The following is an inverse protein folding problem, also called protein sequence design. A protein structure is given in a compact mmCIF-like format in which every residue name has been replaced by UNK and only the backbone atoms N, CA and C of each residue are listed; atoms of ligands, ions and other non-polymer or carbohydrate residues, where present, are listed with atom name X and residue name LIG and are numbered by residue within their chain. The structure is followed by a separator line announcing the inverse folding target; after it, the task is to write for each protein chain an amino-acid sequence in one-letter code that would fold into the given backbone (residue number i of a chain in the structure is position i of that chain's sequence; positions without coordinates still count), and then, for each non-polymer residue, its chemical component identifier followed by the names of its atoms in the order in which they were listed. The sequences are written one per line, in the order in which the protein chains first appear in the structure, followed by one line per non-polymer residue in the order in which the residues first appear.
data_IF_806357489456
#
_entry.id   IF_806357489456
#
_cell.length_a   1.000
_cell.length_b   1.000
_cell.length_c   1.000
_cell.angle_alpha   90.00
_cell.angle_beta   90.00
_cell.angle_gamma   90.00
#
_symmetry.space_group_name_H-M   'P 1'
#
loop_
_entity.id
_entity.type
_entity.pdbx_description
1 polymer ?
#
# COMPACT_ATOMS: atom_id res chain seq x y z
N UNK A 1 -22.56 5.34 -7.70
CA UNK A 1 -21.24 5.14 -7.46
C UNK A 1 -20.20 5.32 -7.87
N UNK A 2 -18.83 5.91 -8.57
CA UNK A 2 -18.21 5.52 -9.25
C UNK A 2 -16.84 5.09 -9.07
N UNK A 3 -17.11 3.49 -8.96
CA UNK A 3 -15.65 2.65 -8.64
C UNK A 3 -14.50 3.04 -9.40
N UNK A 4 -13.75 2.96 -8.48
CA UNK A 4 -12.20 3.33 -9.16
C UNK A 4 -11.59 1.91 -9.59
N UNK A 5 -11.13 1.99 -10.75
CA UNK A 5 -10.40 0.98 -11.88
C UNK A 5 -9.20 0.56 -10.83
N UNK A 6 -9.53 -1.06 -10.93
CA UNK A 6 -9.14 -2.17 -9.91
C UNK A 6 -8.84 -3.50 -11.01
N UNK A 7 -7.72 -3.84 -10.71
CA UNK A 7 -7.02 -5.17 -11.62
C UNK A 7 -7.62 -6.58 -10.59
N UNK A 8 -8.77 -7.23 -11.46
CA UNK A 8 -9.36 -7.97 -11.20
C UNK A 8 -8.63 -9.37 -11.75
N UNK A 9 -7.84 -9.57 -13.01
CA UNK A 9 -7.37 -10.80 -13.70
C UNK A 9 -6.38 -10.70 -12.94
N UNK A 10 -6.32 -11.96 -12.21
CA UNK A 10 -4.44 -12.06 -11.76
C UNK A 10 -3.38 -12.46 -13.14
N UNK A 11 -3.69 -12.70 -14.38
CA UNK A 11 -2.55 -12.51 -15.31
C UNK A 11 -2.54 -11.21 -15.81
N UNK A 12 -3.01 -10.00 -16.19
CA UNK A 12 -3.27 -8.72 -15.94
C UNK A 12 -2.54 -7.82 -14.93
N UNK A 13 -2.61 -8.57 -13.62
CA UNK A 13 -1.89 -7.91 -12.13
C UNK A 13 -0.65 -8.69 -12.26
N UNK A 14 -0.02 -9.51 -12.50
CA UNK A 14 1.35 -10.27 -12.84
C UNK A 14 1.83 -9.37 -14.25
N UNK A 15 0.95 -9.07 -14.81
CA UNK A 15 1.51 -7.96 -16.09
C UNK A 15 1.66 -6.72 -15.78
N UNK A 16 1.56 -6.10 -14.99
CA UNK A 16 1.27 -4.84 -14.22
C UNK A 16 2.23 -4.81 -13.20
N UNK A 17 2.56 -5.86 -12.61
CA UNK A 17 3.97 -6.02 -11.82
C UNK A 17 4.75 -6.55 -12.56
N UNK A 18 5.26 -6.72 -13.25
CA UNK A 18 6.28 -7.22 -14.43
C UNK A 18 6.39 -5.85 -14.86
N UNK A 19 5.64 -5.26 -15.12
CA UNK A 19 5.93 -3.58 -15.52
C UNK A 19 7.24 -2.83 -14.49
N UNK A 20 5.66 -2.77 -13.34
CA UNK A 20 6.82 -2.10 -12.04
C UNK A 20 8.15 -2.51 -11.92
N UNK A 21 8.50 -3.66 -12.09
CA UNK A 21 9.70 -4.41 -11.87
C UNK A 21 10.82 -4.02 -12.84
N UNK A 22 10.06 -3.71 -14.51
CA UNK A 22 10.74 -3.41 -15.19
C UNK A 22 11.27 -1.14 -15.69
N UNK A 23 10.62 -1.10 -14.56
CA UNK A 23 10.59 0.59 -14.74
C UNK A 23 12.08 1.23 -14.09
N UNK A 24 12.54 1.49 -15.09
CA UNK A 24 13.82 2.38 -15.01
C UNK A 24 14.00 4.19 -15.07
N UNK A 25 12.71 4.60 -14.17
CA UNK A 25 12.88 5.97 -13.74
C UNK A 25 13.40 5.88 -12.40
N UNK A 26 12.97 7.07 -11.70
CA UNK A 26 13.47 7.12 -10.11
C UNK A 26 13.90 6.16 -9.27
N UNK A 27 14.40 5.74 -8.28
CA UNK A 27 14.52 4.32 -7.49
C UNK A 27 13.15 4.81 -6.13
N UNK A 28 13.39 5.67 -6.05
CA UNK A 28 12.37 6.37 -5.01
C UNK A 28 10.62 5.80 -5.38
N UNK A 29 10.58 6.69 -6.42
CA UNK A 29 9.24 6.02 -7.37
C UNK A 29 8.87 4.68 -7.70
N UNK A 30 10.11 3.91 -8.04
CA UNK A 30 9.70 2.55 -7.99
C UNK A 30 9.38 1.46 -6.88
N UNK A 31 10.05 2.29 -6.03
CA UNK A 31 10.12 1.36 -4.41
C UNK A 31 8.47 1.45 -4.07
N UNK A 32 7.98 2.78 -4.40
CA UNK A 32 6.79 3.21 -3.84
C UNK A 32 5.77 2.14 -4.53
N UNK A 33 6.06 2.05 -6.19
CA UNK A 33 5.42 1.24 -6.76
C UNK A 33 5.19 -0.24 -6.45
N UNK A 34 6.37 -0.75 -6.16
CA UNK A 34 6.47 -2.47 -5.20
C UNK A 34 6.19 -2.53 -4.09
N UNK A 35 5.97 -2.01 -3.44
CA UNK A 35 5.94 -1.74 -1.64
C UNK A 35 4.38 -1.63 -1.51
N UNK A 36 3.32 -0.64 -2.70
CA UNK A 36 2.14 -0.15 -2.54
C UNK A 36 1.30 -1.27 -2.86
N UNK A 37 1.32 -2.03 -3.44
CA UNK A 37 0.60 -3.64 -3.87
C UNK A 37 0.53 -4.64 -2.78
N UNK A 38 1.73 -4.38 -1.51
CA UNK A 38 1.70 -5.57 -0.70
C UNK A 38 1.45 -4.91 0.96
N UNK A 39 1.36 -3.31 1.21
CA UNK A 39 0.54 -2.51 2.23
C UNK A 39 -0.55 -2.31 2.15
N UNK A 40 -1.21 -2.16 1.32
CA UNK A 40 -2.62 -2.12 0.65
C UNK A 40 -2.74 -0.62 1.59
N UNK A 41 -2.33 0.64 2.35
CA UNK A 41 -2.13 1.79 2.23
C UNK A 41 -2.85 3.05 1.65
N UNK A 42 -3.55 3.40 1.99
CA UNK A 42 -4.42 4.38 1.20
C UNK A 42 -3.39 5.38 0.18
N UNK A 43 -3.07 5.50 -0.84
CA UNK A 43 -2.30 6.52 -1.71
C UNK A 43 -1.50 7.48 -0.69
N UNK A 44 -2.67 8.40 0.40
CA UNK A 44 -2.36 8.97 0.92
C UNK A 44 -2.00 9.28 1.94
N UNK A 45 -1.54 8.12 2.60
CA UNK A 45 -1.01 7.62 3.76
C UNK A 45 0.36 6.74 3.65
N UNK A 46 0.46 6.45 2.44
CA UNK A 46 1.80 5.72 2.10
C UNK A 46 2.34 6.69 1.29
N UNK A 47 2.16 7.84 0.53
CA UNK A 47 3.11 8.86 0.00
C UNK A 47 3.40 9.82 1.45
N UNK A 48 3.03 10.22 1.84
CA UNK A 48 3.14 11.09 3.68
C UNK A 48 4.02 9.80 4.66
N UNK A 49 4.14 8.53 4.47
CA UNK A 49 5.09 7.73 5.17
C UNK A 49 6.63 8.11 5.68
N UNK A 50 6.63 8.19 7.07
CA UNK A 50 8.07 8.51 8.05
C UNK A 50 8.92 7.04 8.10
N UNK A 51 10.03 7.28 8.22
CA UNK A 51 10.72 5.87 8.76
C UNK A 51 10.50 6.28 10.24
N UNK A 52 10.45 6.70 10.89
CA UNK A 52 9.72 6.92 12.16
C UNK A 52 8.55 5.84 12.89
N UNK A 53 7.29 5.23 10.95
CA UNK A 53 6.74 4.63 11.50
C UNK A 53 7.05 3.10 11.53
N UNK A 54 8.25 2.95 10.89
CA UNK A 54 8.94 1.68 10.53
C UNK A 54 9.78 0.93 11.60
N UNK A 55 8.80 -0.29 11.98
CA UNK A 55 9.71 -0.86 13.04
C UNK A 55 10.44 -1.98 12.55
N UNK A 56 11.55 -2.02 11.74
CA UNK A 56 12.02 -3.16 11.57
C UNK A 56 12.32 -4.42 12.35
N UNK A 57 12.43 -4.22 13.47
CA UNK A 57 12.43 -5.58 14.49
C UNK A 57 11.90 -6.49 14.69
N UNK A 58 10.40 -5.70 14.93
CA UNK A 58 9.19 -6.22 15.24
C UNK A 58 8.58 -6.58 13.87
N UNK A 59 9.32 -5.77 12.59
CA UNK A 59 8.67 -6.35 11.42
C UNK A 59 7.01 -5.20 11.23
N UNK A 60 7.11 -4.28 11.87
CA UNK A 60 5.56 -3.42 11.63
C UNK A 60 5.71 -2.57 11.18
N UNK A 61 4.86 -1.65 10.34
CA UNK A 61 4.30 -0.60 10.09
C UNK A 61 3.78 0.10 10.62
N UNK A 62 3.49 1.50 11.41
CA UNK A 62 2.85 1.89 12.03
C UNK A 62 2.08 3.27 11.27
N UNK A 63 0.88 3.59 11.24
CA UNK A 63 0.82 4.93 10.43
C UNK A 63 0.22 5.34 11.53
N UNK A 64 0.28 6.76 11.81
CA UNK A 64 -0.23 7.10 13.38
C UNK A 64 -1.72 7.57 12.83
N UNK A 65 -2.60 7.88 13.69
CA UNK A 65 -3.90 8.11 14.01
C UNK A 65 -4.52 9.46 12.95
N UNK A 66 -3.41 10.64 13.58
CA UNK A 66 -3.12 11.74 12.76
C UNK A 66 -3.39 11.81 10.77
N UNK A 67 -2.94 10.46 10.91
CA UNK A 67 -2.57 10.55 9.34
C UNK A 67 -3.81 9.16 8.31
N UNK A 68 -4.37 8.49 9.31
CA UNK A 68 -5.36 7.21 9.08
C UNK A 68 -6.74 8.14 8.94
N UNK A 69 -7.63 7.84 7.73
CA UNK A 69 -9.13 8.06 7.45
C UNK A 69 -9.68 7.99 8.73
N UNK A 70 -9.60 6.91 9.65
CA UNK A 70 -10.29 6.56 10.62
C UNK A 70 -9.97 6.98 11.68
N UNK A 71 -8.78 8.22 12.12
CA UNK A 71 -8.25 8.90 13.51
C UNK A 71 -8.16 7.84 14.63
N UNK A 72 -7.64 6.82 14.12
CA UNK A 72 -7.08 5.44 14.86
C UNK A 72 -5.77 5.01 13.76
N UNK A 73 -4.58 4.30 14.69
CA UNK A 73 -3.71 3.86 14.77
C UNK A 73 -3.44 2.62 13.63
N UNK A 74 -3.28 2.71 12.71
CA UNK A 74 -3.09 1.42 11.84
C UNK A 74 -1.61 0.60 11.88
N UNK A 75 -1.49 -0.26 12.48
CA UNK A 75 -0.25 -1.22 12.33
C UNK A 75 -0.33 -2.21 11.67
N UNK A 76 0.37 -2.53 10.75
CA UNK A 76 1.05 -3.79 9.47
C UNK A 76 1.62 -4.49 9.64
N UNK A 77 1.67 -5.53 9.59
CA UNK A 77 3.04 -6.70 9.57
C UNK A 77 3.68 -6.70 8.57
N UNK A 78 4.74 -6.34 8.28
CA UNK A 78 5.18 -6.53 6.84
C UNK A 78 6.28 -7.83 6.59
N UNK A 79 5.82 -7.82 5.78
CA UNK A 79 6.50 -9.55 4.85
C UNK A 79 7.83 -9.09 4.78
N UNK A 80 8.71 -10.34 4.60
CA UNK A 80 10.24 -10.17 4.05
C UNK A 80 10.38 -9.81 2.88
N UNK A 81 9.37 -9.70 1.83
CA UNK A 81 9.50 -8.89 0.40
C UNK A 81 9.80 -7.19 1.14
N UNK A 82 8.59 -6.89 1.83
CA UNK A 82 8.15 -5.50 1.96
C UNK A 82 9.56 -5.06 2.61
N UNK A 83 10.30 -5.88 3.88
CA UNK A 83 11.38 -5.67 4.88
C UNK A 83 12.53 -5.06 3.46
N UNK A 84 12.88 -6.18 2.45
CA UNK A 84 13.54 -6.05 1.40
C UNK A 84 13.57 -4.70 0.26
N UNK A 85 12.34 -4.53 0.01
CA UNK A 85 11.97 -3.13 -0.69
C UNK A 85 12.30 -2.04 0.57
N UNK A 86 11.89 -2.09 1.54
CA UNK A 86 12.08 -0.47 2.56
C UNK A 86 13.75 -0.66 2.87
N UNK A 87 14.55 -2.02 2.54
CA UNK A 87 15.99 -1.50 3.38
C UNK A 87 16.74 -1.03 1.96
N UNK A 88 16.10 -1.49 1.07
CA UNK A 88 16.45 -0.97 -0.83
C UNK A 88 16.18 0.91 -1.06
N UNK A 89 15.00 0.95 -0.51
CA UNK A 89 14.56 2.42 0.12
C UNK A 89 15.40 3.07 0.88
N UNK A 90 16.31 2.59 2.05
CA UNK A 90 16.76 3.35 3.21
C UNK A 90 17.65 4.10 2.00
N UNK A 91 18.52 3.22 1.11
CA UNK A 91 19.63 3.85 0.44
C UNK A 91 19.17 4.98 0.05
N UNK A 92 18.55 5.07 -0.73
CA UNK A 92 17.98 6.57 -1.08
C UNK A 92 16.80 7.78 -0.94
N UNK A 93 16.33 7.33 0.43
CA UNK A 93 15.38 8.49 1.12
C UNK A 93 16.21 8.03 2.78
N UNK A 94 16.78 7.16 3.84
CA UNK A 94 17.02 6.98 4.74
C UNK A 94 17.56 8.13 5.27
N UNK A 95 18.45 9.25 4.93
CA UNK A 95 18.96 10.39 5.39
C UNK A 95 17.93 11.63 5.87
N UNK A 96 16.64 11.33 5.27
CA UNK A 96 15.21 12.26 5.30
C UNK A 96 14.28 11.62 6.39
N UNK A 97 13.28 12.41 6.46
CA UNK A 97 12.28 11.94 7.54
C UNK A 97 11.09 11.08 6.50
N UNK A 98 11.20 11.56 5.54
CA UNK A 98 9.52 10.65 4.78
C UNK A 98 10.37 9.82 3.91
N UNK A 99 9.38 8.41 3.68
CA UNK A 99 10.12 7.19 3.09
C UNK A 99 10.04 7.73 1.60
N UNK A 100 8.96 8.78 0.96
CA UNK A 100 8.93 8.71 -0.46
C UNK A 100 9.33 10.45 -0.28
N UNK A 101 10.20 10.66 -0.49
CA UNK A 101 9.99 12.48 -0.65
C UNK A 101 9.93 12.63 -2.40
N UNK A 102 9.73 14.18 -2.59
CA UNK A 102 9.41 14.27 -3.98
C UNK A 102 11.00 14.81 -4.45
N UNK A 103 10.95 15.07 -5.55
CA UNK A 103 11.92 14.81 -6.45
C UNK A 103 12.72 16.23 -6.14
N UNK A 104 11.85 17.30 -5.84
CA UNK A 104 12.38 18.87 -6.02
C UNK A 104 12.31 19.37 -4.59
N UNK A 105 12.41 18.31 -3.74
CA UNK A 105 11.98 18.96 -1.81
C UNK A 105 11.84 17.63 -1.36
N UNK A 106 12.95 17.15 -0.60
CA UNK A 106 12.97 15.95 0.30
C UNK A 106 12.16 16.17 1.61
N UNK A 107 11.67 17.75 1.61
CA UNK A 107 10.83 17.79 3.08
C UNK A 107 9.32 17.66 2.49
N UNK A 108 9.33 17.80 1.38
CA UNK A 108 7.87 17.46 0.83
C UNK A 108 7.70 15.63 0.57
N UNK A 109 6.31 15.34 0.63
CA UNK A 109 6.47 13.92 0.11
C UNK A 109 6.47 13.98 -1.51
N UNK A 110 6.18 12.88 -1.89
CA UNK A 110 5.81 12.85 -3.64
C UNK A 110 4.60 13.40 -3.72
N UNK A 111 4.45 13.56 -5.01
CA UNK A 111 2.75 14.54 -5.63
C UNK A 111 1.57 13.41 -5.48
N UNK A 112 0.50 13.73 -5.07
CA UNK A 112 -0.65 12.21 -4.92
C UNK A 112 -0.63 12.02 -6.69
N UNK A 113 -0.41 12.28 -7.64
CA UNK A 113 -0.83 12.13 -9.12
C UNK A 113 0.61 11.29 -9.38
N UNK A 114 1.88 10.96 -8.66
CA UNK A 114 2.98 10.43 -9.25
C UNK A 114 2.81 9.19 -9.66
N UNK A 115 2.48 8.31 -8.75
CA UNK A 115 1.57 6.76 -8.79
C UNK A 115 0.92 6.96 -10.26
N UNK A 116 -0.17 7.64 -10.44
CA UNK A 116 -0.93 7.29 -11.20
C UNK A 116 -0.58 7.44 -13.09
N UNK A 117 0.41 8.86 -12.74
CA UNK A 117 1.25 9.02 -14.01
C UNK A 117 2.03 8.23 -14.00
N UNK A 118 2.67 7.03 -13.61
CA UNK A 118 3.90 6.50 -13.60
C UNK A 118 3.28 5.33 -14.27
N UNK A 119 1.91 4.70 -13.77
CA UNK A 119 1.27 3.03 -14.10
C UNK A 119 0.65 3.70 -15.60
N UNK A 120 0.17 5.04 -15.93
CA UNK A 120 0.07 5.53 -17.46
C UNK A 120 1.03 5.42 -18.63
N UNK A 121 2.52 5.67 -18.11
CA UNK A 121 3.92 5.58 -18.16
C UNK A 121 3.87 4.31 -18.59
N UNK A 122 3.48 2.86 -17.83
CA UNK A 122 3.88 1.65 -17.95
C UNK A 122 2.55 1.34 -19.25
N UNK A 123 1.60 2.31 -19.72
CA UNK A 123 1.00 1.18 -20.94
C UNK A 123 -0.53 0.65 -19.72
N UNK A 124 -0.45 1.46 -18.40
CA UNK A 124 -1.85 0.78 -17.41
C UNK A 124 -2.54 2.32 -17.65
N UNK A 125 -3.79 2.68 -17.95
CA UNK A 125 -4.31 3.86 -18.18
C UNK A 125 -5.66 3.78 -16.84
N UNK A 126 -5.84 4.90 -16.68
CA UNK A 126 -7.13 5.11 -15.31
C UNK A 126 -8.19 4.45 -15.39
N UNK A 127 -8.53 3.68 -16.61
CA UNK A 127 -9.50 2.95 -15.97
C UNK A 127 -9.13 1.27 -16.25
N UNK A 128 -8.12 1.19 -16.23
CA UNK A 128 -7.40 0.09 -16.06
C UNK A 128 -6.91 -0.35 -14.18
N UNK A 129 -6.11 0.99 -13.79
CA UNK A 129 -5.93 0.34 -12.16
C UNK A 129 -5.47 1.97 -11.86
N UNK A 130 -5.57 2.54 -10.99
CA UNK A 130 -5.10 3.56 -10.05
C UNK A 130 -4.83 2.81 -8.59
N UNK A 131 -3.85 3.83 -8.31
CA UNK A 131 -2.88 3.54 -6.78
C UNK A 131 -4.06 3.46 -5.69
N UNK A 132 -5.14 3.72 -6.11
CA UNK A 132 -6.52 3.40 -5.01
C UNK A 132 -7.04 2.29 -5.31
N UNK A 133 -7.29 1.89 -6.62
CA UNK A 133 -8.00 0.70 -6.64
C UNK A 133 -6.79 -0.14 -6.53
N UNK A 134 -5.93 -0.27 -6.34
CA UNK A 134 -5.03 -1.53 -5.81
C UNK A 134 -5.82 -2.25 -4.57
N UNK A 135 -6.24 -1.40 -3.74
CA UNK A 135 -7.21 -1.42 -2.42
C UNK A 135 -8.23 -2.35 -3.20
N UNK A 136 -8.61 -2.46 -3.88
CA UNK A 136 -9.84 -3.19 -4.39
C UNK A 136 -9.67 -4.10 -5.19
N UNK A 137 -8.65 -4.30 -5.44
CA UNK A 137 -7.52 -5.46 -6.38
C UNK A 137 -7.25 -6.49 -5.24
N UNK A 138 -6.79 -5.76 -4.67
CA UNK A 138 -6.28 -6.75 -2.94
C UNK A 138 -7.75 -7.30 -2.33
N UNK A 139 -8.26 -6.40 -1.97
CA UNK A 139 -9.59 -7.02 -0.95
C UNK A 139 -10.50 -8.27 -2.15
N UNK A 140 -10.58 -8.13 -3.45
CA UNK A 140 -11.65 -8.54 -4.42
C UNK A 140 -10.87 -10.00 -4.29
N UNK A 141 -9.06 -10.27 -4.68
CA UNK A 141 -8.68 -10.93 -5.03
C UNK A 141 -8.29 -11.79 -3.76
N UNK A 142 -8.15 -11.71 -3.27
CA UNK A 142 -7.69 -12.16 -1.61
C UNK A 142 -9.14 -12.95 -1.39
N UNK A 143 -10.58 -12.10 -0.96
CA UNK A 143 -11.69 -13.29 -0.80
C UNK A 143 -11.87 -13.69 -1.78
N UNK A 144 -11.99 -13.78 -2.83
CA UNK A 144 -12.35 -14.91 -4.07
C UNK A 144 -11.24 -15.79 -4.10
N UNK A 145 -9.99 -15.99 -3.80
CA UNK A 145 -9.17 -17.14 -3.19
C UNK A 145 -9.23 -17.74 -2.50
N UNK A 146 -10.56 -17.43 -1.30
CA UNK A 146 -10.60 -18.12 -0.21
C UNK A 146 -9.88 -19.14 0.29
N UNK A 147 -8.72 -18.18 0.77
CA UNK A 147 -7.49 -18.76 1.82
C UNK A 147 -7.67 -18.15 2.95
N UNK A 148 -8.42 -16.88 2.80
CA UNK A 148 -7.77 -16.00 4.24
C UNK A 148 -9.12 -15.56 4.48
N UNK A 149 -9.38 -15.17 5.92
CA UNK A 149 -10.67 -15.07 6.41
C UNK A 149 -10.98 -13.42 6.13
N UNK A 150 -12.25 -13.43 5.38
CA UNK A 150 -12.56 -11.72 5.48
C UNK A 150 -12.29 -10.61 6.66
N UNK A 151 -12.32 -11.10 7.56
CA UNK A 151 -11.83 -9.98 8.40
C UNK A 151 -10.72 -9.59 8.92
N UNK A 152 -9.56 -10.77 8.23
CA UNK A 152 -8.36 -10.74 8.15
C UNK A 152 -7.87 -9.51 7.00
N UNK A 153 -8.69 -9.35 6.05
CA UNK A 153 -8.47 -9.00 4.85
C UNK A 153 -9.00 -7.28 4.95
N UNK A 154 -10.38 -7.33 5.94
CA UNK A 154 -10.74 -5.91 6.18
C UNK A 154 -9.75 -5.34 6.95
N UNK A 155 -8.99 -5.92 7.83
CA UNK A 155 -8.35 -5.48 9.35
C UNK A 155 -7.24 -4.91 8.16
N UNK A 156 -6.24 -5.96 7.23
CA UNK A 156 -5.27 -5.52 6.58
C UNK A 156 -5.55 -4.35 5.43
N UNK A 157 -6.67 -3.85 5.40
CA UNK A 157 -7.46 -2.64 4.48
C UNK A 157 -7.66 -1.59 5.21
N UNK A 158 -7.43 -1.75 6.75
CA UNK A 158 -7.81 -0.49 7.47
C UNK A 158 -9.76 -0.03 7.14
N UNK A 159 -10.51 -0.82 7.02
CA UNK A 159 -11.87 -0.56 6.93
C UNK A 159 -12.35 -0.98 7.97
N UNK A 160 -13.03 0.14 8.43
CA UNK A 160 -14.15 -0.57 10.06
C UNK A 160 -15.27 -1.32 9.07
N UNK A 161 -15.25 -1.92 10.72
CA UNK A 161 -16.70 -2.97 10.07
C UNK A 161 -17.90 -2.21 9.36
N UNK A 162 -18.44 -3.16 8.29
CA UNK A 162 -19.29 -2.71 7.82
C UNK A 162 -21.04 -2.99 8.23
N UNK A 163 -21.07 -3.87 9.45
CA UNK A 163 -21.89 -4.63 10.40
C UNK A 163 -21.12 -4.14 11.75
N UNK A 164 -22.12 -3.37 12.67
CA UNK A 164 -21.88 -3.14 14.04
C UNK A 164 -21.51 -3.62 14.95
N UNK A 165 -22.65 -4.80 14.53
CA UNK A 165 -22.92 -6.60 15.72
C UNK A 165 -21.27 -7.01 15.68
N UNK A 166 -20.72 -7.40 14.30
CA UNK A 166 -19.70 -8.08 13.60
C UNK A 166 -18.31 -7.47 13.71
N UNK A 167 -18.67 -5.99 14.14
CA UNK A 167 -17.14 -4.89 14.90
C UNK A 167 -17.45 -5.10 16.51
N UNK A 168 -18.55 -5.52 17.08
CA UNK A 168 -18.26 -5.44 18.97
C UNK A 168 -17.84 -6.76 18.99
N UNK A 169 -18.12 -7.38 17.99
CA UNK A 169 -17.01 -9.20 18.19
C UNK A 169 -16.03 -9.63 17.83
N UNK A 170 -15.63 -9.01 16.56
CA UNK A 170 -14.18 -8.95 15.97
C UNK A 170 -12.79 -8.33 16.53
N UNK A 171 -12.33 -8.80 17.45
CA UNK A 171 -11.35 -8.46 18.38
C UNK A 171 -10.13 -9.03 17.82
N UNK A 172 -10.05 -10.13 16.96
CA UNK A 172 -9.08 -10.22 16.94
C UNK A 172 -8.50 -9.30 15.67
N UNK A 173 -6.79 -9.52 15.57
CA UNK A 173 -5.70 -8.61 14.98
C UNK A 173 -5.19 -9.78 13.73
N UNK A 174 -5.12 -10.69 13.78
CA UNK A 174 -5.19 -11.89 12.71
C UNK A 174 -3.72 -11.57 12.27
N UNK A 175 -2.32 -11.06 13.00
CA UNK A 175 -1.39 -10.82 13.13
C UNK A 175 -0.41 -12.04 11.57
N UNK A 176 -0.72 -13.00 12.02
CA UNK A 176 -0.09 -14.13 11.17
C UNK A 176 -1.13 -14.44 9.51
N UNK A 177 -2.12 -13.85 9.52
CA UNK A 177 -3.08 -13.90 8.06
C UNK A 177 -2.69 -12.44 7.28
N UNK A 178 -2.28 -11.14 7.88
CA UNK A 178 -1.92 -10.31 7.12
C UNK A 178 -0.75 -10.08 7.19
#
# INVERSE_FOLDING_TARGET
VKHRAAILEPKLLGDFLRAIDAYMGGPIVKLAMQIAPHVFLRPGELRRASWAEIDFDEAIWTVPAARTKMRKPHALPLSSQVIALLRELELHSGGYELLFPGQRSHLRPMSENTLNQTYRRLGFDGDTVTAHGLRATASTLLNESGKWQPDAIERALAHGHSNAIRGAYARGQYWDER
#
